data_IF_543168542569
#
_entry.id   IF_543168542569
#
_cell.length_a   1.000
_cell.length_b   1.000
_cell.length_c   1.000
_cell.angle_alpha   90.00
_cell.angle_beta   90.00
_cell.angle_gamma   90.00
#
_symmetry.space_group_name_H-M   'P 1'
#
loop_
_entity.id
_entity.type
_entity.pdbx_description
1 polymer ?
#
# COMPACT_ATOMS: atom_id res chain seq x y z
N UNK A 1 19.67 22.27 16.86
CA UNK A 1 18.12 23.17 15.91
C UNK A 1 17.35 22.72 16.63
N UNK A 2 17.13 23.54 17.12
CA UNK A 2 15.46 23.30 18.09
C UNK A 2 14.28 23.05 17.43
N UNK A 3 13.71 22.34 18.15
CA UNK A 3 12.43 21.85 17.31
C UNK A 3 11.07 21.99 18.31
N UNK A 4 9.83 22.13 18.26
CA UNK A 4 8.68 22.62 19.07
C UNK A 4 7.85 21.47 18.55
N UNK A 5 7.25 20.58 19.61
CA UNK A 5 6.17 19.61 19.07
C UNK A 5 4.86 20.72 18.97
N UNK A 6 4.41 20.65 17.62
CA UNK A 6 2.77 21.34 17.25
C UNK A 6 1.90 21.15 18.60
N UNK A 7 1.52 20.08 18.90
CA UNK A 7 0.83 19.97 20.27
C UNK A 7 0.71 20.21 21.15
N UNK A 8 2.04 20.15 21.91
CA UNK A 8 2.18 20.33 23.37
C UNK A 8 3.22 21.46 23.81
N UNK A 9 4.02 22.04 22.22
CA UNK A 9 4.77 22.72 23.02
C UNK A 9 5.90 22.70 23.10
N UNK A 10 6.49 21.62 23.68
CA UNK A 10 7.65 20.82 24.27
C UNK A 10 9.13 21.35 23.18
N UNK A 11 10.22 21.60 23.98
CA UNK A 11 11.15 22.07 23.01
C UNK A 11 11.80 21.13 23.48
N UNK A 12 13.12 20.29 22.41
CA UNK A 12 13.82 19.95 22.57
C UNK A 12 14.60 19.88 21.08
N UNK A 13 16.01 19.18 20.95
CA UNK A 13 17.19 19.75 20.04
C UNK A 13 17.14 18.84 18.98
N UNK A 14 16.71 19.08 17.60
CA UNK A 14 16.93 17.87 17.06
C UNK A 14 17.87 16.91 17.04
N UNK A 15 19.12 17.22 17.35
CA UNK A 15 19.96 16.33 17.68
C UNK A 15 19.79 15.08 18.93
N UNK A 16 19.08 15.73 20.10
CA UNK A 16 18.68 14.63 21.05
C UNK A 16 17.99 13.75 20.21
N UNK A 17 16.89 14.31 19.42
CA UNK A 17 15.92 13.14 18.53
C UNK A 17 16.60 12.36 17.72
N UNK A 18 17.58 12.87 17.12
CA UNK A 18 18.75 11.58 16.30
C UNK A 18 19.77 10.85 17.29
N UNK A 19 19.59 11.18 18.54
CA UNK A 19 20.05 9.89 19.32
C UNK A 19 19.54 8.68 19.99
N UNK A 20 18.22 8.70 19.58
CA UNK A 20 17.47 7.90 19.74
C UNK A 20 17.72 6.57 18.26
N UNK A 21 18.21 5.59 18.08
CA UNK A 21 18.40 4.67 17.33
C UNK A 21 17.02 4.15 16.57
N UNK A 22 16.45 3.75 17.27
CA UNK A 22 14.56 2.95 16.86
C UNK A 22 13.81 4.38 15.65
N UNK A 23 14.25 5.55 16.51
CA UNK A 23 13.63 6.71 16.05
C UNK A 23 14.05 7.02 14.66
N UNK A 24 15.36 7.11 14.60
CA UNK A 24 16.66 7.13 13.04
C UNK A 24 15.83 6.27 12.39
N UNK A 25 15.77 5.17 12.65
CA UNK A 25 15.65 3.84 11.46
C UNK A 25 13.78 4.18 10.99
N UNK A 26 13.13 4.34 12.24
CA UNK A 26 11.92 4.76 11.73
C UNK A 26 11.33 6.12 11.04
N UNK A 27 12.04 7.21 11.09
CA UNK A 27 11.94 8.37 10.22
C UNK A 27 12.90 8.15 8.95
N UNK A 28 13.79 7.18 8.91
CA UNK A 28 14.43 6.94 7.31
C UNK A 28 13.31 5.95 6.52
N UNK A 29 12.32 4.77 7.45
CA UNK A 29 11.64 4.13 6.86
C UNK A 29 10.61 5.16 6.09
N UNK A 30 10.16 5.55 6.79
CA UNK A 30 9.12 6.93 6.45
C UNK A 30 9.53 7.29 5.09
N UNK A 31 10.74 7.73 4.81
CA UNK A 31 11.36 8.95 4.01
C UNK A 31 11.40 7.87 3.15
N UNK A 32 11.40 6.67 2.94
CA UNK A 32 11.66 6.18 1.67
C UNK A 32 10.60 5.74 0.63
N UNK A 33 9.57 5.55 1.46
CA UNK A 33 8.22 4.82 1.50
C UNK A 33 7.28 5.99 0.21
N UNK A 34 6.61 5.74 -0.58
CA UNK A 34 6.01 6.79 -0.92
C UNK A 34 4.93 7.13 -0.18
N UNK A 35 4.42 8.51 -0.82
CA UNK A 35 3.52 9.47 0.49
C UNK A 35 2.08 8.74 0.70
N UNK A 36 1.63 7.92 -0.31
CA UNK A 36 0.35 7.07 -0.35
C UNK A 36 0.59 5.76 0.45
N UNK A 37 1.89 5.11 1.59
CA UNK A 37 2.29 4.15 2.42
C UNK A 37 2.42 4.99 3.36
N UNK A 38 3.78 5.75 3.35
CA UNK A 38 3.91 6.50 4.40
C UNK A 38 2.98 7.36 5.56
N UNK A 39 2.29 8.01 5.05
CA UNK A 39 1.00 8.73 5.77
C UNK A 39 0.14 8.02 5.71
N UNK A 40 -0.54 6.61 5.58
CA UNK A 40 -1.19 5.96 6.55
C UNK A 40 -0.62 5.18 7.21
N UNK A 41 0.54 4.75 7.43
CA UNK A 41 1.74 3.84 8.46
C UNK A 41 1.76 3.97 9.44
N UNK A 42 1.77 6.09 9.20
CA UNK A 42 1.83 7.11 10.78
C UNK A 42 0.70 6.71 11.56
N UNK A 43 -0.54 6.96 10.60
CA UNK A 43 -1.38 6.88 11.08
C UNK A 43 -1.89 5.51 11.67
N UNK A 44 -2.00 4.36 11.45
CA UNK A 44 -2.17 3.25 11.88
C UNK A 44 -1.12 2.85 12.60
N UNK A 45 0.32 3.24 12.79
CA UNK A 45 1.01 2.73 14.09
C UNK A 45 0.31 3.97 15.47
N UNK A 46 -0.05 4.98 15.00
CA UNK A 46 -0.93 5.54 16.16
C UNK A 46 -2.02 4.77 16.41
N UNK A 47 -2.94 3.74 15.61
CA UNK A 47 -4.37 2.86 16.68
C UNK A 47 -3.52 2.07 17.64
N UNK A 48 -2.17 1.74 18.02
CA UNK A 48 -1.95 1.30 19.04
C UNK A 48 -1.66 1.86 20.09
N UNK A 49 -1.37 3.30 20.25
CA UNK A 49 -1.47 4.49 21.14
C UNK A 49 -1.98 3.94 22.54
N UNK A 50 -1.39 3.79 23.54
CA UNK A 50 -2.37 3.46 24.90
C UNK A 50 -2.65 4.91 25.40
N UNK A 51 -3.59 5.46 26.13
CA UNK A 51 -4.70 6.46 26.73
C UNK A 51 -3.92 7.19 27.02
N UNK A 52 -2.40 7.09 27.95
CA UNK A 52 -1.96 7.89 29.06
C UNK A 52 -0.30 7.85 28.74
N UNK A 53 0.35 6.97 28.00
CA UNK A 53 1.70 6.62 27.94
C UNK A 53 1.93 6.78 25.97
N UNK A 54 3.22 7.31 25.72
CA UNK A 54 3.50 7.31 24.56
C UNK A 54 3.92 5.73 24.11
N UNK A 55 3.95 5.33 23.07
CA UNK A 55 4.65 3.92 23.00
C UNK A 55 6.08 4.33 22.56
N UNK A 56 7.04 3.50 22.96
CA UNK A 56 8.46 3.41 22.64
C UNK A 56 8.82 3.17 21.19
N UNK A 57 9.68 4.22 20.63
CA UNK A 57 9.91 4.15 19.59
C UNK A 57 10.82 2.48 18.79
N UNK A 58 10.89 1.77 19.49
CA UNK A 58 11.76 0.25 18.80
C UNK A 58 9.97 -0.30 18.79
N UNK A 59 9.13 -0.13 19.96
CA UNK A 59 7.55 -0.86 19.35
C UNK A 59 7.09 -0.12 17.97
N UNK A 60 7.30 1.51 17.71
CA UNK A 60 6.83 2.01 16.62
C UNK A 60 7.47 1.14 15.58
N UNK A 61 8.67 1.10 15.12
CA UNK A 61 9.45 0.89 14.27
C UNK A 61 9.54 -0.85 14.17
N UNK A 62 8.64 -1.50 14.86
CA UNK A 62 8.58 -3.02 15.01
C UNK A 62 7.19 -3.13 13.97
N UNK A 63 6.18 -2.26 14.99
CA UNK A 63 4.74 -2.35 14.36
C UNK A 63 4.66 -1.65 13.01
N UNK A 64 5.46 -0.67 12.63
CA UNK A 64 5.88 -0.11 10.92
C UNK A 64 6.08 -1.74 10.12
N UNK A 65 7.29 -2.37 10.39
CA UNK A 65 7.78 -3.56 9.96
C UNK A 65 7.33 -4.78 9.60
N UNK A 66 6.33 -4.86 10.63
CA UNK A 66 5.80 -5.98 10.67
C UNK A 66 4.01 -5.55 9.82
N UNK A 67 4.03 -4.55 9.66
CA UNK A 67 2.84 -4.03 8.64
C UNK A 67 2.97 -4.00 7.18
N UNK A 68 4.09 -3.42 7.34
CA UNK A 68 4.77 -3.55 5.90
C UNK A 68 4.69 -4.91 5.45
N UNK A 69 5.79 -5.71 6.01
CA UNK A 69 5.81 -7.11 5.71
C UNK A 69 4.50 -8.01 5.29
N UNK A 70 2.90 -7.56 5.34
CA UNK A 70 2.31 -8.58 5.30
C UNK A 70 1.70 -8.92 3.45
N UNK A 71 2.47 -7.89 2.95
CA UNK A 71 2.32 -8.07 1.44
C UNK A 71 4.04 -7.52 0.74
N UNK A 72 3.94 -8.14 -0.58
CA UNK A 72 5.34 -7.41 -1.50
C UNK A 72 5.06 -6.59 -1.97
N UNK A 73 3.70 -5.93 -2.40
CA UNK A 73 3.05 -5.04 -2.95
C UNK A 73 2.98 -3.93 -2.18
N UNK A 74 3.69 -2.63 -2.18
CA UNK A 74 3.81 -1.51 -0.86
C UNK A 74 2.42 -0.92 -1.64
N UNK A 75 2.39 -0.99 -2.69
CA UNK A 75 0.77 -0.22 -2.91
C UNK A 75 -0.59 -0.81 -2.26
N UNK A 76 -0.37 -1.80 -2.37
CA UNK A 76 -1.66 -2.82 -1.55
C UNK A 76 -1.47 -2.64 -0.06
N UNK A 77 -0.13 -2.87 0.11
CA UNK A 77 -0.10 -2.31 1.80
C UNK A 77 -0.93 -1.23 2.23
N UNK A 78 -0.23 0.09 1.37
CA UNK A 78 -0.47 1.73 1.98
C UNK A 78 -2.49 1.32 1.93
N UNK A 79 -3.21 1.21 0.87
CA UNK A 79 -4.41 0.63 0.74
C UNK A 79 -5.31 0.51 1.80
N UNK A 80 -4.84 -1.23 2.02
CA UNK A 80 -4.89 -2.14 3.35
C UNK A 80 -4.66 -0.78 4.81
N UNK A 81 -3.78 -0.35 4.58
CA UNK A 81 -3.55 0.96 6.03
C UNK A 81 -4.43 1.52 6.32
N UNK A 82 -4.47 2.22 4.61
CA UNK A 82 -5.63 3.64 4.86
C UNK A 82 -7.19 3.00 5.33
N UNK A 83 -7.10 2.09 4.57
CA UNK A 83 -8.78 1.14 4.78
C UNK A 83 -8.94 0.96 5.89
N UNK A 84 -7.75 0.16 7.19
CA UNK A 84 -8.07 -0.03 8.16
C UNK A 84 -7.87 0.95 8.86
N UNK A 85 -7.12 2.28 8.94
CA UNK A 85 -7.40 3.44 10.20
C UNK A 85 -8.50 4.19 9.88
N UNK A 86 -9.68 4.05 8.80
CA UNK A 86 -10.39 4.59 8.76
C UNK A 86 -11.74 3.74 9.26
N UNK A 87 -11.94 2.70 9.03
CA UNK A 87 -12.88 1.66 9.27
C UNK A 87 -12.45 1.85 11.33
N UNK A 88 -11.30 1.69 11.95
CA UNK A 88 -10.86 1.70 13.36
C UNK A 88 -11.17 3.38 13.96
N UNK A 89 -11.07 4.23 13.17
CA UNK A 89 -11.61 5.80 13.20
C UNK A 89 -13.37 5.48 13.43
N UNK A 90 -13.55 5.02 12.38
CA UNK A 90 -15.31 4.95 12.73
C UNK A 90 -15.62 4.38 13.72
N UNK A 91 -15.23 3.28 14.49
CA UNK A 91 -15.61 2.85 15.17
C UNK A 91 -15.31 3.40 16.71
N UNK A 92 -14.30 3.74 16.36
CA UNK A 92 -13.73 5.12 18.05
C UNK A 92 -15.07 6.28 18.04
N UNK A 93 -15.51 6.58 16.95
CA UNK A 93 -16.39 8.26 17.15
C UNK A 93 -17.32 7.10 17.00
N UNK A 94 -17.72 6.30 16.60
CA UNK A 94 -19.25 5.68 17.16
C UNK A 94 -19.57 5.20 18.88
N UNK A 95 -18.16 5.09 19.35
CA UNK A 95 -17.98 4.57 20.20
C UNK A 95 -18.29 3.03 20.73
N UNK A 96 -18.32 2.14 19.81
CA UNK A 96 -18.03 0.76 19.84
C UNK A 96 -17.04 0.48 20.19
N UNK A 97 -15.41 0.62 19.42
CA UNK A 97 -14.47 -0.12 20.00
C UNK A 97 -13.07 1.12 20.18
N UNK A 98 -12.74 1.68 21.31
CA UNK A 98 -11.71 2.61 21.88
C UNK A 98 -10.93 2.23 21.97
N UNK A 99 -10.71 0.90 21.95
CA UNK A 99 -9.41 -0.23 23.00
C UNK A 99 -8.28 0.54 21.50
N UNK A 100 -7.04 0.58 22.60
CA UNK A 100 -5.89 0.54 21.33
C UNK A 100 -5.85 -1.12 20.66
N UNK A 101 -5.52 -1.20 19.52
CA UNK A 101 -4.84 -2.01 18.77
C UNK A 101 -3.78 -3.15 19.50
N UNK A 102 -4.03 -4.29 19.43
CA UNK A 102 -2.78 -5.11 19.95
C UNK A 102 -1.86 -6.08 19.10
N UNK A 103 -2.01 -6.02 17.84
CA UNK A 103 -2.17 -6.88 16.95
C UNK A 103 -2.47 -6.43 15.43
N UNK A 104 -2.10 -7.21 14.46
CA UNK A 104 -2.31 -6.79 13.10
C UNK A 104 -3.26 -8.04 12.39
N UNK A 105 -4.23 -8.22 13.61
CA UNK A 105 -5.35 -9.37 12.63
C UNK A 105 -6.18 -8.40 11.81
N UNK A 106 -6.68 -7.29 12.30
CA UNK A 106 -7.58 -6.40 11.20
C UNK A 106 -7.12 -6.57 10.26
N UNK A 107 -5.67 -6.00 9.86
CA UNK A 107 -5.08 -5.10 8.67
C UNK A 107 -4.86 -6.40 8.03
N UNK A 108 -4.09 -7.93 8.26
CA UNK A 108 -3.95 -9.09 7.32
C UNK A 108 -5.45 -9.51 6.82
N UNK A 109 -6.67 -9.30 7.60
CA UNK A 109 -7.85 -9.63 6.60
C UNK A 109 -8.05 -8.70 5.42
N UNK A 110 -7.91 -7.60 5.70
CA UNK A 110 -7.85 -5.91 5.23
C UNK A 110 -7.16 -6.20 3.70
N UNK A 111 -5.89 -6.79 3.85
CA UNK A 111 -4.88 -7.00 2.91
C UNK A 111 -5.04 -8.15 1.90
N UNK A 112 -5.88 -9.37 2.59
CA UNK A 112 -6.27 -10.73 1.94
C UNK A 112 -7.28 -10.16 1.17
N UNK A 113 -8.41 -9.43 1.64
CA UNK A 113 -9.40 -9.35 1.06
C UNK A 113 -9.25 -8.43 -0.63
N UNK A 114 -8.13 -7.25 -0.34
CA UNK A 114 -7.79 -6.25 -1.26
C UNK A 114 -7.12 -6.68 -2.45
N UNK A 115 -5.93 -8.07 -2.12
CA UNK A 115 -5.19 -8.76 -2.81
C UNK A 115 -6.01 -9.90 -3.36
N UNK A 116 -7.11 -10.44 -2.93
CA UNK A 116 -8.49 -10.97 -3.70
C UNK A 116 -8.65 -10.40 -4.78
N UNK A 117 -8.92 -8.99 -4.68
CA UNK A 117 -10.36 -8.21 -5.46
C UNK A 117 -9.23 -7.42 -6.84
N UNK A 118 -8.00 -7.66 -6.32
CA UNK A 118 -7.20 -7.47 -7.48
C UNK A 118 -6.71 -8.58 -8.28
N UNK A 119 -6.66 -9.71 -7.95
CA UNK A 119 -6.24 -10.53 -8.69
C UNK A 119 -7.63 -10.85 -9.68
N UNK A 120 -9.08 -11.06 -8.63
CA UNK A 120 -10.44 -10.68 -9.90
C UNK A 120 -10.37 -10.03 -10.74
N UNK A 121 -9.78 -8.75 -10.54
CA UNK A 121 -10.50 -7.62 -11.27
C UNK A 121 -8.96 -7.80 -12.85
N UNK A 122 -7.84 -8.54 -12.55
CA UNK A 122 -6.86 -9.05 -13.33
C UNK A 122 -7.37 -9.78 -14.18
N UNK A 123 -8.15 -11.37 -13.54
CA UNK A 123 -8.70 -11.94 -14.51
C UNK A 123 -9.72 -11.33 -15.17
N UNK A 124 -10.66 -10.68 -15.30
CA UNK A 124 -11.19 -9.95 -15.95
C UNK A 124 -10.94 -9.08 -17.27
N UNK A 125 -9.88 -8.86 -17.30
CA UNK A 125 -9.24 -7.36 -18.05
C UNK A 125 -8.75 -8.27 -19.22
N UNK A 126 -8.86 -9.75 -18.94
CA UNK A 126 -8.21 -10.27 -20.95
C UNK A 126 -9.49 -11.00 -21.36
N UNK A 127 -9.98 -9.84 -21.82
CA UNK A 127 -11.32 -10.45 -23.14
C UNK A 127 -10.04 -11.06 -24.04
N UNK A 128 -10.23 -12.20 -24.26
CA UNK A 128 -10.00 -13.01 -25.81
C UNK A 128 -9.72 -11.67 -26.65
N UNK A 129 -8.50 -11.49 -27.47
CA UNK A 129 -8.24 -11.24 -28.54
C UNK A 129 -7.42 -12.17 -29.75
N UNK A 130 -8.35 -13.17 -29.87
CA UNK A 130 -8.40 -13.83 -31.08
C UNK A 130 -9.30 -14.56 -31.76
N UNK A 131 -10.07 -13.70 -32.56
CA UNK A 131 -10.65 -14.27 -33.58
C UNK A 131 -10.34 -14.60 -34.83
N UNK A 132 -10.15 -15.83 -35.21
CA UNK A 132 -9.64 -16.26 -36.34
C UNK A 132 -10.12 -15.32 -37.52
N UNK A 133 -9.37 -14.51 -38.14
CA UNK A 133 -9.16 -13.82 -39.22
C UNK A 133 -9.39 -14.71 -40.83
N UNK A 134 -10.79 -14.83 -41.29
CA UNK A 134 -11.15 -15.47 -41.78
C UNK A 134 -10.68 -14.65 -42.98
N UNK A 135 -9.38 -15.39 -43.66
CA UNK A 135 -8.79 -15.19 -45.05
C UNK A 135 -9.58 -14.61 -45.68
N UNK A 136 -10.14 -13.53 -46.24
CA UNK A 136 -11.42 -13.31 -47.40
C UNK A 136 -10.58 -14.37 -48.72
N UNK A 137 -11.45 -14.81 -49.35
CA UNK A 137 -11.27 -15.52 -50.58
C UNK A 137 -10.58 -14.88 -51.93
N UNK A 138 -10.44 -13.53 -51.67
CA UNK A 138 -10.21 -12.73 -52.33
C UNK A 138 -8.14 -12.13 -52.42
N UNK A 139 -7.67 -12.46 -51.61
CA UNK A 139 -6.27 -12.18 -51.19
C UNK A 139 -5.13 -13.12 -51.88
N UNK A 140 -5.98 -14.57 -51.91
CA UNK A 140 -5.34 -16.01 -52.79
C UNK A 140 -5.64 -15.60 -54.56
N UNK A 141 -6.22 -15.21 -54.63
CA UNK A 141 -7.08 -14.57 -56.15
C UNK A 141 -5.52 -13.32 -57.03
N UNK A 142 -5.68 -12.77 -55.88
CA UNK A 142 -4.64 -11.38 -56.39
C UNK A 142 -3.35 -11.66 -56.08
N UNK A 143 -2.51 -12.76 -55.29
CA UNK A 143 -1.54 -13.21 -55.44
C UNK A 143 -1.14 -14.36 -56.70
N UNK A 144 -1.67 -15.03 -57.11
CA UNK A 144 -1.31 -15.54 -58.19
C UNK A 144 -1.65 -15.15 -59.28
N UNK A 145 -2.43 -14.04 -59.44
CA UNK A 145 -2.22 -13.16 -60.70
C UNK A 145 -0.74 -12.26 -61.01
N UNK A 146 -0.44 -11.75 -59.40
CA UNK A 146 1.16 -11.31 -59.69
C UNK A 146 2.01 -12.25 -60.00
N UNK A 147 1.86 -13.62 -59.61
CA UNK A 147 2.90 -14.44 -59.95
C UNK A 147 3.03 -14.92 -61.25
N UNK A 148 1.91 -15.20 -61.99
CA UNK A 148 1.99 -15.38 -63.56
C UNK A 148 1.94 -14.28 -64.35
N UNK A 149 2.46 -12.93 -63.75
CA UNK A 149 2.57 -11.55 -64.76
C UNK A 149 4.17 -11.84 -64.73
N UNK A 150 5.41 -12.23 -63.61
CA UNK A 150 6.79 -12.44 -64.17
C UNK A 150 7.32 -13.92 -64.26
N UNK A 151 6.76 -13.98 -65.63
CA UNK A 151 7.01 -15.48 -66.02
C UNK A 151 7.26 -15.50 -67.50
N UNK A 152 6.49 -14.29 -67.82
CA UNK A 152 6.62 -13.62 -69.23
C UNK A 152 7.50 -12.91 -69.83
#
# INVERSE_FOLDING_TARGET
>A
MDIRCPCCHTQFTLEHAAEDEALREFMALLAELPREVSRPLVAYVGLFRGKTRAMAYERQLRVAREALALAADTALVGAALSDTVEAIRGKRDSGEDTRPLRNHNYLKRVVETLGARAEASQAVAVPDGEAPRRASRGVMKALEAVNRGRQA
#
